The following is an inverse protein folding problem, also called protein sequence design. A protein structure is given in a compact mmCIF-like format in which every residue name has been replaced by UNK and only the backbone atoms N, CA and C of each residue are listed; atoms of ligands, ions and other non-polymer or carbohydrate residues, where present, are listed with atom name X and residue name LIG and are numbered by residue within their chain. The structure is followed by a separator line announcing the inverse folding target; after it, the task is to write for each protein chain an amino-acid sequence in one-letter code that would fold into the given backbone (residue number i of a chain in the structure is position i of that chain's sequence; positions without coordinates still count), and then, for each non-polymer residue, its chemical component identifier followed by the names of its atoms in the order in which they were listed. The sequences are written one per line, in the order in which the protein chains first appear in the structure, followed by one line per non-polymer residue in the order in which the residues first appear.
data_IF_428076121323
#
_entry.id   IF_428076121323
#
_cell.length_a   1.000
_cell.length_b   1.000
_cell.length_c   1.000
_cell.angle_alpha   90.00
_cell.angle_beta   90.00
_cell.angle_gamma   90.00
#
_symmetry.space_group_name_H-M   'P 1'
#
loop_
_entity.id
_entity.type
_entity.pdbx_description
1 polymer ?
#
# COMPACT_ATOMS: atom_id res chain seq x y z
N UNK A 1 40.29 11.52 -58.84
CA UNK A 1 41.48 11.24 -57.94
C UNK A 1 41.53 12.91 -57.57
N UNK A 2 41.81 13.32 -56.20
CA UNK A 2 43.02 13.70 -55.34
C UNK A 2 42.01 13.61 -54.14
N UNK A 3 43.19 12.80 -52.94
CA UNK A 3 42.71 12.27 -52.08
C UNK A 3 43.49 13.67 -51.10
N UNK A 4 42.91 14.66 -49.74
CA UNK A 4 43.39 15.12 -48.88
C UNK A 4 42.23 15.45 -47.87
N UNK A 5 42.17 15.16 -46.52
CA UNK A 5 43.08 14.95 -45.60
C UNK A 5 42.04 14.87 -44.72
N UNK A 6 42.46 14.28 -43.24
CA UNK A 6 41.95 14.49 -42.15
C UNK A 6 42.05 15.55 -41.32
N UNK A 7 41.04 15.99 -40.69
CA UNK A 7 40.50 16.84 -38.97
C UNK A 7 39.67 15.75 -38.32
N UNK A 8 40.18 15.27 -37.20
CA UNK A 8 39.53 14.38 -36.27
C UNK A 8 39.30 16.11 -35.86
N UNK A 9 38.24 16.13 -35.14
CA UNK A 9 37.88 16.99 -34.27
C UNK A 9 37.22 16.10 -33.38
N UNK A 10 38.10 15.63 -32.35
CA UNK A 10 37.54 14.91 -31.39
C UNK A 10 37.05 15.79 -30.39
N UNK A 11 35.45 15.92 -30.09
CA UNK A 11 35.24 16.21 -28.92
C UNK A 11 34.54 15.71 -28.34
N UNK A 12 35.27 14.80 -26.99
CA UNK A 12 35.12 14.60 -26.25
C UNK A 12 34.28 14.98 -25.29
N UNK A 13 32.72 14.83 -25.35
CA UNK A 13 31.93 15.17 -24.75
C UNK A 13 31.58 13.87 -23.83
N UNK A 14 32.46 14.32 -22.59
CA UNK A 14 32.00 13.83 -21.74
C UNK A 14 30.49 13.80 -21.09
N UNK A 15 29.65 12.75 -21.75
CA UNK A 15 28.24 12.68 -21.45
C UNK A 15 28.71 11.97 -20.38
N UNK A 16 28.17 12.18 -19.02
CA UNK A 16 27.72 11.51 -18.00
C UNK A 16 26.54 10.48 -18.17
N UNK A 17 26.88 9.52 -17.87
CA UNK A 17 26.39 8.28 -17.63
C UNK A 17 24.96 8.41 -16.70
N UNK A 18 23.78 9.10 -17.05
CA UNK A 18 22.71 9.12 -15.93
C UNK A 18 22.48 8.49 -15.93
N UNK A 19 22.57 7.55 -15.06
CA UNK A 19 22.37 6.00 -14.61
C UNK A 19 20.55 6.29 -14.23
N UNK A 20 19.84 5.36 -14.91
CA UNK A 20 18.80 5.88 -14.35
C UNK A 20 18.14 5.59 -12.96
N UNK A 21 17.59 6.90 -12.58
CA UNK A 21 17.15 7.17 -11.53
C UNK A 21 15.78 6.15 -11.54
N UNK A 22 15.84 4.85 -11.67
CA UNK A 22 15.23 3.98 -11.31
C UNK A 22 15.04 3.85 -10.22
N UNK A 23 13.75 4.40 -9.99
CA UNK A 23 12.99 4.17 -8.86
C UNK A 23 13.50 3.56 -7.38
N UNK A 24 13.86 4.22 -6.62
CA UNK A 24 14.06 3.76 -5.08
C UNK A 24 12.81 4.00 -4.65
N UNK A 25 11.96 2.54 -5.03
CA UNK A 25 11.03 2.17 -4.05
C UNK A 25 11.24 2.06 -2.80
N UNK A 26 11.79 3.11 -1.45
CA UNK A 26 11.97 3.11 -0.37
C UNK A 26 11.59 1.48 0.38
N UNK A 27 11.91 0.85 1.15
CA UNK A 27 11.31 -0.14 1.57
C UNK A 27 9.99 0.04 2.61
N UNK A 28 9.35 -0.22 2.89
CA UNK A 28 7.73 0.23 3.37
C UNK A 28 8.75 0.23 4.74
N UNK A 29 9.98 -0.20 5.47
CA UNK A 29 10.14 0.02 6.57
C UNK A 29 12.16 0.37 6.48
N UNK A 30 12.53 1.34 6.79
CA UNK A 30 13.95 1.64 7.05
C UNK A 30 14.61 1.95 7.95
N UNK A 31 14.28 1.39 9.11
CA UNK A 31 14.20 1.34 10.73
C UNK A 31 15.94 0.75 10.70
N UNK A 32 17.12 1.00 11.33
CA UNK A 32 18.70 0.50 11.66
C UNK A 32 18.33 -0.78 12.03
N UNK A 33 18.94 -1.69 11.42
CA UNK A 33 19.14 -2.85 11.49
C UNK A 33 17.63 -3.86 11.80
N UNK A 34 16.66 -3.50 10.70
CA UNK A 34 15.41 -4.06 10.66
C UNK A 34 15.60 -5.42 9.75
N UNK A 35 14.65 -6.19 10.05
CA UNK A 35 14.85 -7.79 9.58
C UNK A 35 13.35 -7.84 9.41
N UNK A 36 13.02 -8.00 7.96
CA UNK A 36 11.36 -8.08 6.96
C UNK A 36 11.05 -9.38 7.92
N UNK A 37 9.70 -9.21 8.77
CA UNK A 37 8.56 -10.19 9.50
C UNK A 37 8.17 -11.31 8.55
N UNK A 38 7.67 -12.27 8.27
CA UNK A 38 6.78 -13.51 7.87
C UNK A 38 5.70 -12.57 7.31
N UNK A 39 5.34 -12.87 6.06
CA UNK A 39 4.06 -13.07 5.38
C UNK A 39 3.23 -14.06 5.39
N UNK A 40 2.00 -14.28 5.71
CA UNK A 40 1.11 -14.89 6.29
C UNK A 40 -0.17 -14.85 4.80
N UNK A 41 -1.01 -16.32 4.56
CA UNK A 41 -1.50 -16.38 3.88
C UNK A 41 -2.94 -16.37 4.11
N UNK A 42 -3.67 -16.08 3.23
CA UNK A 42 -5.25 -16.02 3.71
C UNK A 42 -5.72 -17.76 3.44
N UNK A 43 -6.52 -18.56 4.57
CA UNK A 43 -6.66 -19.60 4.74
C UNK A 43 -7.95 -19.49 3.26
N UNK A 44 -8.04 -21.06 2.77
CA UNK A 44 -8.35 -21.37 1.36
C UNK A 44 -9.63 -20.78 1.24
N UNK A 45 -10.91 -21.09 2.55
CA UNK A 45 -12.08 -21.00 2.29
C UNK A 45 -12.63 -19.20 2.07
N UNK A 46 -11.48 -18.53 3.27
CA UNK A 46 -11.74 -16.68 2.83
C UNK A 46 -10.96 -16.57 1.44
N UNK A 47 -9.90 -16.81 1.08
CA UNK A 47 -8.98 -16.85 -0.16
C UNK A 47 -10.25 -16.93 -1.25
N UNK A 48 -10.88 -17.95 -1.18
CA UNK A 48 -12.02 -18.26 -2.39
C UNK A 48 -12.64 -17.06 -2.24
N UNK A 49 -13.28 -16.64 -1.08
CA UNK A 49 -14.19 -15.28 -1.73
C UNK A 49 -13.29 -14.16 -1.66
N UNK A 50 -12.29 -13.88 -1.23
CA UNK A 50 -11.37 -12.66 -1.56
C UNK A 50 -11.16 -12.71 -3.08
N UNK A 51 -11.04 -13.78 -3.49
CA UNK A 51 -10.64 -13.26 -5.24
C UNK A 51 -11.68 -13.17 -6.12
N UNK A 52 -13.09 -13.66 -5.85
CA UNK A 52 -14.47 -13.35 -5.88
C UNK A 52 -14.80 -11.62 -5.62
N UNK A 53 -14.32 -11.27 -4.83
CA UNK A 53 -14.23 -9.98 -4.63
C UNK A 53 -13.18 -9.20 -5.71
N UNK A 54 -11.85 -9.42 -5.65
CA UNK A 54 -11.12 -9.28 -6.64
C UNK A 54 -11.33 -8.79 -7.84
N UNK A 55 -12.22 -10.34 -8.31
CA UNK A 55 -12.74 -9.75 -9.71
C UNK A 55 -13.82 -9.12 -9.46
N UNK A 56 -15.15 -9.05 -9.00
CA UNK A 56 -15.70 -7.90 -8.94
C UNK A 56 -15.22 -6.65 -9.03
N UNK A 57 -14.02 -6.29 -8.61
CA UNK A 57 -13.58 -5.09 -7.87
C UNK A 57 -13.00 -4.62 -9.79
N UNK A 58 -12.26 -5.72 -10.08
CA UNK A 58 -11.57 -5.81 -11.26
C UNK A 58 -12.43 -5.57 -12.80
N UNK A 59 -13.47 -5.55 -12.41
CA UNK A 59 -14.75 -5.31 -13.28
C UNK A 59 -15.66 -4.30 -13.07
N UNK A 60 -15.04 -3.15 -12.24
CA UNK A 60 -16.00 -2.13 -11.96
C UNK A 60 -16.90 -2.18 -11.11
N UNK A 61 -17.41 -3.76 -10.41
CA UNK A 61 -18.47 -4.00 -10.14
C UNK A 61 -18.36 -3.46 -8.46
N UNK A 62 -18.32 -2.38 -8.07
CA UNK A 62 -17.63 -1.84 -6.96
C UNK A 62 -18.95 -2.43 -6.00
N UNK A 63 -19.94 -2.33 -6.10
CA UNK A 63 -21.11 -2.80 -4.87
C UNK A 63 -21.01 -4.35 -4.77
N UNK A 64 -20.54 -5.44 -5.77
CA UNK A 64 -20.65 -6.65 -5.97
C UNK A 64 -19.31 -6.88 -4.87
N UNK A 65 -18.73 -6.39 -5.05
CA UNK A 65 -17.12 -6.43 -4.55
C UNK A 65 -17.06 -6.01 -2.78
N UNK A 66 -18.06 -5.03 -2.53
CA UNK A 66 -18.05 -4.79 -1.02
C UNK A 66 -18.70 -5.88 -0.32
N UNK A 67 -20.13 -5.74 -1.07
CA UNK A 67 -21.02 -7.26 -0.72
C UNK A 67 -20.49 -8.25 -0.46
N UNK A 68 -20.02 -8.90 -1.68
CA UNK A 68 -18.89 -10.45 -1.56
C UNK A 68 -17.92 -10.06 0.00
N UNK A 69 -17.31 -9.21 0.27
CA UNK A 69 -16.37 -8.86 1.24
C UNK A 69 -17.12 -8.86 2.56
N UNK A 70 -18.08 -8.28 2.65
CA UNK A 70 -19.15 -7.76 3.91
C UNK A 70 -19.55 -9.22 4.20
N UNK A 71 -19.62 -10.40 3.48
CA UNK A 71 -20.21 -11.63 3.60
C UNK A 71 -19.20 -12.64 4.45
N UNK A 72 -17.90 -12.07 4.16
CA UNK A 72 -17.11 -12.94 4.70
C UNK A 72 -16.61 -13.24 6.09
N UNK A 73 -17.28 -14.27 6.72
CA UNK A 73 -17.05 -15.04 7.88
C UNK A 73 -15.27 -15.37 8.26
N UNK A 74 -14.36 -14.38 8.52
CA UNK A 74 -13.05 -14.89 9.24
C UNK A 74 -12.84 -15.07 10.42
N UNK A 75 -12.43 -16.07 10.54
CA UNK A 75 -11.96 -16.23 12.10
C UNK A 75 -10.38 -16.40 13.04
N UNK A 76 -9.50 -16.73 11.60
CA UNK A 76 -8.69 -15.90 12.48
C UNK A 76 -7.66 -14.44 11.95
N UNK A 77 -6.92 -13.90 13.02
CA UNK A 77 -6.71 -12.76 13.07
C UNK A 77 -6.11 -12.29 12.08
N UNK A 78 -5.27 -12.85 11.07
CA UNK A 78 -4.89 -12.54 9.68
C UNK A 78 -6.09 -12.71 8.63
N UNK A 79 -6.82 -13.15 8.27
CA UNK A 79 -7.98 -13.02 7.47
C UNK A 79 -8.42 -12.19 7.84
N UNK A 80 -9.17 -11.62 9.35
CA UNK A 80 -9.76 -10.45 9.43
C UNK A 80 -9.05 -9.83 9.07
N UNK A 81 -7.98 -9.34 9.39
CA UNK A 81 -7.49 -7.93 9.50
C UNK A 81 -7.33 -7.82 7.62
N UNK A 82 -7.11 -9.07 6.90
CA UNK A 82 -7.07 -8.92 5.34
C UNK A 82 -7.94 -8.45 4.82
N UNK A 83 -9.20 -8.85 4.88
CA UNK A 83 -10.36 -8.52 4.34
C UNK A 83 -10.76 -7.66 4.84
N UNK A 84 -10.67 -7.24 6.34
CA UNK A 84 -11.09 -5.73 6.84
C UNK A 84 -10.22 -4.66 6.10
N UNK A 85 -8.98 -5.14 5.67
CA UNK A 85 -8.17 -3.82 4.97
C UNK A 85 -8.69 -3.83 3.52
N UNK A 86 -8.59 -5.12 2.97
CA UNK A 86 -9.51 -5.02 1.39
C UNK A 86 -11.42 -4.33 1.51
N UNK A 87 -11.60 -4.92 2.44
CA UNK A 87 -13.18 -3.79 2.57
C UNK A 87 -12.89 -2.64 2.44
N UNK A 88 -12.39 -2.12 3.62
CA UNK A 88 -11.90 -0.14 3.94
C UNK A 88 -11.23 0.45 3.14
N UNK A 89 -10.26 -0.27 1.77
CA UNK A 89 -10.00 0.10 0.88
C UNK A 89 -10.94 0.72 -0.38
N UNK A 90 -11.76 -0.39 -0.60
CA UNK A 90 -12.73 -0.38 -1.14
C UNK A 90 -13.79 1.00 -0.91
N UNK A 91 -14.06 0.86 -0.18
CA UNK A 91 -15.11 1.79 0.97
C UNK A 91 -14.46 3.45 0.90
N UNK A 92 -13.12 3.21 1.23
CA UNK A 92 -12.33 4.46 0.97
C UNK A 92 -12.30 5.23 -0.25
N UNK A 93 -12.61 4.58 -1.23
CA UNK A 93 -12.57 5.28 -2.72
C UNK A 93 -14.39 6.22 -3.09
N UNK A 94 -15.40 5.72 -2.26
CA UNK A 94 -16.67 5.56 -2.38
C UNK A 94 -17.28 6.78 -1.63
N UNK A 95 -17.69 7.70 -2.05
CA UNK A 95 -18.68 8.82 -1.57
C UNK A 95 -19.38 8.56 -0.74
N UNK A 96 -18.91 8.77 0.45
CA UNK A 96 -19.51 8.58 1.99
C UNK A 96 -19.73 7.92 2.40
N UNK A 97 -18.83 6.87 2.05
CA UNK A 97 -18.51 5.77 2.72
C UNK A 97 -16.97 5.84 4.00
N UNK A 98 -16.58 6.78 4.54
CA UNK A 98 -15.46 7.53 4.72
C UNK A 98 -15.42 6.81 6.15
N UNK A 99 -16.24 7.38 7.02
CA UNK A 99 -16.33 6.66 8.49
C UNK A 99 -16.73 4.92 8.46
N UNK A 100 -17.13 4.58 7.66
CA UNK A 100 -16.77 2.83 7.77
C UNK A 100 -15.56 2.55 7.22
N UNK A 101 -15.17 2.99 6.51
CA UNK A 101 -13.62 2.35 5.93
C UNK A 101 -13.04 2.57 6.56
N UNK A 102 -12.93 3.64 7.93
CA UNK A 102 -12.12 4.51 8.55
C UNK A 102 -11.93 3.31 9.90
N UNK A 103 -13.15 2.49 10.26
CA UNK A 103 -13.80 1.72 11.15
C UNK A 103 -12.93 0.33 10.71
N UNK A 104 -13.18 0.29 9.74
CA UNK A 104 -12.47 -1.41 9.36
C UNK A 104 -10.55 -1.06 8.96
N UNK A 105 -10.29 0.07 8.84
CA UNK A 105 -8.79 0.32 8.57
C UNK A 105 -8.44 0.29 9.62
N UNK A 106 -9.02 0.66 10.65
CA UNK A 106 -7.94 0.71 11.82
C UNK A 106 -8.06 -0.78 12.50
N UNK A 107 -8.95 -1.43 12.63
CA UNK A 107 -9.31 -2.98 13.13
C UNK A 107 -8.11 -3.61 12.26
N UNK A 108 -7.83 -3.69 11.06
CA UNK A 108 -7.34 -4.26 9.98
C UNK A 108 -5.98 -4.39 10.99
N UNK A 109 -5.14 -3.31 11.28
CA UNK A 109 -3.71 -2.70 11.73
C UNK A 109 -3.32 -3.32 13.33
N UNK A 110 -4.94 -3.24 13.80
CA UNK A 110 -5.05 -3.85 15.69
C UNK A 110 -3.90 -4.54 15.63
N UNK A 111 -3.77 -6.00 15.58
CA UNK A 111 -3.08 -7.11 15.52
C UNK A 111 -1.95 -6.93 15.21
N UNK A 112 -1.19 -6.27 14.31
CA UNK A 112 0.02 -6.40 13.23
C UNK A 112 0.42 -7.47 13.00
N UNK A 113 -0.58 -8.26 12.28
CA UNK A 113 -0.65 -9.52 11.42
C UNK A 113 -0.66 -9.70 9.89
N UNK A 114 -0.59 -7.92 9.64
CA UNK A 114 -0.45 -7.55 7.98
C UNK A 114 0.88 -7.68 8.29
N UNK A 115 1.64 -7.93 6.26
CA UNK A 115 2.88 -7.55 6.53
C UNK A 115 3.23 -6.44 6.31
N UNK A 116 4.45 -6.17 6.03
CA UNK A 116 5.16 -4.60 6.49
C UNK A 116 4.61 -3.53 5.31
N UNK A 117 4.27 -3.72 4.38
CA UNK A 117 4.05 -3.08 2.90
C UNK A 117 1.96 -2.73 3.52
N UNK A 118 1.60 -3.75 3.53
CA UNK A 118 -0.10 -3.50 3.96
C UNK A 118 -0.15 -2.81 5.32
N UNK A 119 0.27 -3.04 6.05
CA UNK A 119 0.65 -2.29 7.62
C UNK A 119 0.59 -1.41 7.39
N UNK A 120 1.98 -0.66 7.68
CA UNK A 120 2.61 0.64 6.74
C UNK A 120 1.84 1.56 6.53
N UNK A 121 0.75 1.28 4.90
CA UNK A 121 0.15 1.98 4.02
C UNK A 121 -1.05 2.21 4.56
N UNK A 122 -1.34 0.86 5.67
CA UNK A 122 -2.84 1.33 6.44
C UNK A 122 -2.65 2.32 7.41
N UNK A 123 -1.80 2.01 7.89
CA UNK A 123 -1.59 3.40 9.30
C UNK A 123 -1.74 4.35 8.27
N UNK A 124 -1.39 4.95 7.48
CA UNK A 124 -0.96 6.03 6.99
C UNK A 124 -2.43 6.61 6.10
N UNK A 125 -3.31 5.44 5.74
CA UNK A 125 -4.34 5.73 5.09
C UNK A 125 -5.34 6.23 5.78
N UNK A 126 -5.36 5.37 7.28
CA UNK A 126 -6.13 5.47 8.57
C UNK A 126 -5.78 7.26 8.57
N UNK A 127 -4.13 7.72 8.82
CA UNK A 127 -4.13 8.90 9.17
C UNK A 127 -4.67 9.88 8.40
N UNK A 128 -4.63 9.66 6.73
CA UNK A 128 -5.06 10.44 5.72
C UNK A 128 -6.81 10.72 6.29
N UNK A 129 -7.52 9.21 5.77
CA UNK A 129 -8.93 9.40 6.24
C UNK A 129 -9.26 10.29 7.50
N UNK A 130 -8.73 10.12 8.75
CA UNK A 130 -9.05 10.82 9.56
C UNK A 130 -9.03 12.03 9.64
N UNK A 131 -7.64 12.87 9.21
CA UNK A 131 -7.55 13.93 8.66
C UNK A 131 -8.47 14.88 7.67
N UNK A 132 -9.30 13.70 6.57
CA UNK A 132 -9.88 14.15 5.87
C UNK A 132 -11.45 14.38 6.48
N UNK A 133 -11.70 13.29 7.51
CA UNK A 133 -13.15 13.37 8.45
C UNK A 133 -13.08 14.38 9.32
N UNK A 134 -11.85 15.40 9.47
CA UNK A 134 -11.75 16.20 10.77
C UNK A 134 -10.92 15.81 12.16
N UNK A 135 -11.01 14.35 12.07
CA UNK A 135 -10.82 13.43 13.68
C UNK A 135 -9.41 13.65 13.61
N UNK A 136 -8.65 15.13 14.05
CA UNK A 136 -7.60 15.75 13.76
C UNK A 136 -6.42 14.54 14.96
N UNK A 137 -6.86 14.70 16.41
CA UNK A 137 -6.32 13.88 17.32
C UNK A 137 -5.95 12.19 16.96
N UNK A 138 -6.82 11.62 16.23
CA UNK A 138 -6.81 10.38 15.25
C UNK A 138 -5.58 10.40 14.05
N UNK A 139 -5.80 11.60 13.57
CA UNK A 139 -4.54 11.49 12.37
C UNK A 139 -2.84 11.58 12.70
N UNK A 140 -2.87 12.76 13.68
CA UNK A 140 -2.25 12.77 14.64
C UNK A 140 -1.52 11.39 15.15
N UNK A 141 -2.27 10.85 15.89
CA UNK A 141 -1.90 9.34 16.55
C UNK A 141 -0.89 8.01 15.25
N UNK A 142 -1.92 8.13 14.27
CA UNK A 142 -1.93 7.27 13.20
C UNK A 142 -0.70 7.74 12.74
N UNK A 143 -0.36 9.05 12.08
CA UNK A 143 0.84 9.40 11.41
C UNK A 143 2.07 8.90 12.17
N UNK A 144 1.98 9.65 13.39
CA UNK A 144 3.03 9.12 14.27
C UNK A 144 3.30 7.71 14.53
N UNK A 145 1.99 6.84 14.79
CA UNK A 145 2.22 5.20 14.19
C UNK A 145 3.19 4.67 13.13
N UNK A 146 2.50 5.31 11.92
CA UNK A 146 3.37 4.98 10.71
C UNK A 146 4.95 5.65 10.51
N UNK A 147 5.20 6.53 11.13
CA UNK A 147 6.68 7.20 11.07
C UNK A 147 7.71 6.23 12.65
N UNK A 148 6.63 5.77 13.53
CA UNK A 148 7.13 4.84 14.00
C UNK A 148 7.57 3.64 13.92
N UNK A 149 6.82 2.94 12.83
CA UNK A 149 6.61 1.84 12.36
C UNK A 149 7.55 1.50 11.23
N UNK A 150 7.58 2.79 10.59
CA UNK A 150 8.63 2.75 8.88
C UNK A 150 9.65 3.28 9.62
N UNK A 151 10.04 4.30 10.57
CA UNK A 151 11.02 5.14 10.46
C UNK A 151 11.98 5.86 9.36
N UNK A 152 10.63 6.45 9.22
CA UNK A 152 10.46 7.10 8.15
C UNK A 152 10.68 8.57 8.60
N UNK A 153 11.15 9.92 7.70
CA UNK A 153 11.02 11.31 8.19
C UNK A 153 10.24 12.18 7.05
#
# INVERSE_FOLDING_TARGET
MFKKSLVVAAFTLGSAIALPAAAQSSAPVVCPGYEKGTTNLVGERVGKKVQKAFEAYNEDLIDDAITILSEIEAKEDFDKAYVNRFLGNIMATKDGMGPKALELLVSSVETKVLNDLEHSQTLKLVADLSLQEKEYEQAVKYYQAYLDFTCKE
#
